data_IF_748838871949
#
_entry.id   IF_748838871949
#
_cell.length_a   1.000
_cell.length_b   1.000
_cell.length_c   1.000
_cell.angle_alpha   90.00
_cell.angle_beta   90.00
_cell.angle_gamma   90.00
#
_symmetry.space_group_name_H-M   'P 1'
#
loop_
_entity.id
_entity.type
_entity.pdbx_description
1 polymer ?
#
# COMPACT_ATOMS: atom_id res chain seq x y z
N UNK A 1 10.02 3.20 12.63
CA UNK A 1 10.65 1.86 12.30
C UNK A 1 11.56 1.62 13.14
N UNK A 2 12.05 2.24 13.96
CA UNK A 2 13.47 1.70 14.96
C UNK A 2 12.77 0.71 16.38
N UNK A 3 11.88 1.11 16.48
CA UNK A 3 10.97 0.42 17.83
C UNK A 3 11.04 -1.24 17.36
N UNK A 4 10.97 -1.94 16.36
CA UNK A 4 10.90 -3.36 16.45
C UNK A 4 12.24 -3.63 16.22
N UNK A 5 13.23 -2.80 15.57
CA UNK A 5 14.50 -3.37 15.33
C UNK A 5 14.93 -3.33 16.82
N UNK A 6 14.89 -2.40 17.42
CA UNK A 6 15.44 -2.51 19.21
C UNK A 6 14.35 -3.34 19.79
N UNK A 7 13.94 -3.79 19.47
CA UNK A 7 13.01 -4.70 20.04
C UNK A 7 13.73 -6.17 19.48
N UNK A 8 13.60 -6.48 18.28
CA UNK A 8 14.32 -8.00 18.00
C UNK A 8 15.88 -7.91 18.53
N UNK A 9 16.79 -6.84 18.58
CA UNK A 9 18.26 -6.47 18.97
C UNK A 9 18.41 -7.17 20.78
N UNK A 10 17.07 -6.43 21.71
CA UNK A 10 16.78 -6.99 22.70
C UNK A 10 16.57 -8.25 23.16
N UNK A 11 15.68 -9.07 22.32
CA UNK A 11 15.12 -10.20 22.69
C UNK A 11 15.96 -11.13 21.65
N UNK A 12 16.66 -10.60 20.73
CA UNK A 12 17.69 -12.29 20.00
C UNK A 12 16.67 -12.50 19.26
N UNK A 13 15.49 -12.10 18.26
CA UNK A 13 14.96 -12.58 18.06
C UNK A 13 15.27 -11.87 16.53
N UNK A 14 14.78 -12.83 15.01
CA UNK A 14 14.83 -11.71 13.96
C UNK A 14 14.25 -10.69 13.76
N UNK A 15 15.36 -9.49 12.77
CA UNK A 15 14.31 -8.50 12.80
C UNK A 15 13.28 -8.76 11.87
N UNK A 16 11.72 -8.13 12.39
CA UNK A 16 10.79 -8.56 11.75
C UNK A 16 10.27 -7.55 10.77
N UNK A 17 11.55 -6.47 10.24
CA UNK A 17 10.73 -5.30 8.85
C UNK A 17 11.68 -5.31 8.14
N UNK A 18 11.58 -4.99 6.83
CA UNK A 18 12.03 -5.28 6.07
C UNK A 18 13.79 -4.30 5.65
N UNK A 19 14.80 -4.36 5.49
CA UNK A 19 16.21 -4.16 5.63
C UNK A 19 16.23 -2.37 5.14
N UNK A 20 15.20 -1.81 4.55
CA UNK A 20 15.38 -0.93 4.22
C UNK A 20 14.13 0.27 3.40
N UNK A 21 13.68 1.48 2.99
CA UNK A 21 12.70 1.69 2.49
C UNK A 21 12.47 0.88 1.13
N UNK A 22 13.27 1.05 0.10
CA UNK A 22 13.34 0.21 -1.00
C UNK A 22 12.96 -1.09 -1.14
N UNK A 23 13.51 -1.38 -0.23
CA UNK A 23 13.26 -3.46 0.30
C UNK A 23 11.35 -3.46 0.58
N UNK A 24 10.94 -2.06 1.22
CA UNK A 24 9.13 -2.60 2.03
C UNK A 24 8.96 -1.71 1.18
N UNK A 25 8.53 -0.81 -0.21
CA UNK A 25 8.46 -0.28 -1.10
C UNK A 25 7.81 -1.36 -2.09
N UNK A 26 9.30 -2.44 -2.47
CA UNK A 26 8.78 -3.47 -3.14
C UNK A 26 7.82 -4.55 -2.72
N UNK A 27 7.92 -5.09 -1.41
CA UNK A 27 7.04 -5.63 -1.21
C UNK A 27 5.63 -5.51 -0.94
N UNK A 28 5.53 -4.16 -0.60
CA UNK A 28 4.48 -3.05 -0.67
C UNK A 28 3.84 -3.05 -2.10
N UNK A 29 4.71 -3.20 -2.94
CA UNK A 29 4.09 -3.72 -4.33
C UNK A 29 3.41 -4.54 -5.09
N UNK A 30 4.27 -5.21 -4.85
CA UNK A 30 3.97 -7.13 -4.46
C UNK A 30 2.55 -7.23 -3.69
N UNK A 31 2.73 -7.16 -2.55
CA UNK A 31 1.31 -7.44 -2.25
C UNK A 31 0.31 -6.99 -2.60
N UNK A 32 0.54 -5.44 -2.96
CA UNK A 32 -0.75 -4.81 -3.64
C UNK A 32 -1.57 -5.94 -5.09
N UNK A 33 -0.65 -6.16 -5.85
CA UNK A 33 -0.74 -6.75 -7.15
C UNK A 33 -1.33 -8.46 -6.72
N UNK A 34 -0.73 -8.79 -5.28
CA UNK A 34 -0.81 -10.02 -5.34
C UNK A 34 -2.84 -10.66 -4.32
N UNK A 35 -2.95 -9.04 -3.86
CA UNK A 35 -4.24 -8.81 -3.17
C UNK A 35 -5.12 -8.36 -4.58
N UNK A 36 -4.85 -8.01 -5.22
CA UNK A 36 -5.78 -7.41 -6.51
C UNK A 36 -5.78 -8.61 -7.50
N UNK A 37 -5.06 -9.88 -7.35
CA UNK A 37 -5.75 -11.18 -7.78
C UNK A 37 -6.72 -11.56 -7.24
N UNK A 38 -6.85 -11.48 -6.08
CA UNK A 38 -8.51 -11.85 -5.22
C UNK A 38 -9.64 -10.97 -5.63
N UNK A 39 -9.77 -9.53 -6.01
CA UNK A 39 -10.82 -9.22 -6.35
C UNK A 39 -11.88 -9.39 -7.11
N UNK A 40 -11.68 -10.37 -7.94
CA UNK A 40 -12.15 -10.43 -9.29
C UNK A 40 -13.80 -11.85 -8.13
N UNK A 41 -13.05 -12.40 -7.12
CA UNK A 41 -13.98 -12.75 -6.70
C UNK A 41 -14.62 -12.31 -5.65
N UNK A 42 -14.81 -10.89 -5.28
CA UNK A 42 -16.11 -10.59 -4.85
C UNK A 42 -15.35 -10.69 -3.37
N UNK A 43 -14.89 -11.30 -2.92
CA UNK A 43 -13.91 -11.54 -1.63
C UNK A 43 -13.63 -10.20 -0.82
N UNK A 44 -12.70 -9.57 -1.36
CA UNK A 44 -11.42 -8.47 -1.12
C UNK A 44 -11.85 -7.29 -1.41
N UNK A 45 -11.43 -6.26 -0.47
CA UNK A 45 -11.56 -5.06 -1.15
C UNK A 45 -9.98 -4.21 -0.48
N UNK A 46 -9.59 -3.42 -1.41
CA UNK A 46 -8.21 -2.94 -1.10
C UNK A 46 -8.65 -1.71 -0.55
N UNK A 47 -7.77 -1.05 0.33
CA UNK A 47 -7.40 0.58 1.07
C UNK A 47 -5.98 0.70 0.77
N UNK A 48 -5.74 1.77 -0.20
CA UNK A 48 -3.83 1.92 -0.28
C UNK A 48 -3.98 3.44 0.65
N UNK A 49 -3.46 3.12 1.44
CA UNK A 49 -2.74 3.79 2.77
C UNK A 49 -1.90 4.29 2.26
N UNK A 50 -1.41 5.57 1.74
CA UNK A 50 -0.29 5.98 1.39
C UNK A 50 -0.13 7.40 1.28
N UNK A 51 1.25 7.65 1.53
CA UNK A 51 1.44 9.32 1.15
C UNK A 51 2.93 9.19 0.29
N UNK A 52 2.84 8.09 -0.27
CA UNK A 52 4.21 8.04 -1.20
C UNK A 52 3.78 8.02 -2.95
N UNK A 53 3.86 9.42 -3.73
CA UNK A 53 3.08 9.31 -5.07
C UNK A 53 3.22 8.60 -5.99
N UNK A 54 4.55 7.76 -5.63
CA UNK A 54 4.93 6.48 -6.87
C UNK A 54 3.90 5.49 -6.50
N UNK A 55 3.93 5.52 -4.95
CA UNK A 55 2.71 3.73 -4.74
C UNK A 55 1.34 4.38 -5.41
N UNK A 56 0.92 5.39 -4.67
CA UNK A 56 -0.30 5.80 -5.35
C UNK A 56 -0.21 5.90 -6.53
N UNK A 57 0.39 6.47 -7.45
CA UNK A 57 0.63 6.22 -8.87
C UNK A 57 0.36 4.57 -9.39
N UNK A 58 1.64 3.97 -9.05
CA UNK A 58 1.54 2.38 -9.29
C UNK A 58 -0.16 1.81 -9.23
N UNK A 59 -0.62 2.44 -8.04
CA UNK A 59 -1.91 1.87 -7.69
C UNK A 59 -2.40 2.22 -9.08
N UNK A 60 -2.93 3.28 -9.02
CA UNK A 60 -3.73 3.84 -10.53
C UNK A 60 -3.45 3.13 -11.38
N UNK A 61 -2.00 2.78 -11.64
CA UNK A 61 -1.63 1.50 -13.12
C UNK A 61 -2.43 0.66 -12.97
N UNK A 62 -2.24 -0.17 -11.73
CA UNK A 62 -2.71 -1.60 -11.63
C UNK A 62 -4.43 -1.49 -11.62
N UNK A 63 -4.96 -0.28 -11.37
CA UNK A 63 -6.97 -0.05 -11.82
C UNK A 63 -6.87 -0.03 -13.16
N UNK A 64 -6.26 0.56 -13.82
CA UNK A 64 -6.45 0.59 -15.38
C UNK A 64 -6.08 -0.72 -15.93
N UNK A 65 -4.98 -1.16 -15.80
CA UNK A 65 -4.65 -2.75 -16.70
C UNK A 65 -5.47 -3.54 -16.10
N UNK A 66 -5.94 -3.75 -14.70
CA UNK A 66 -7.37 -4.47 -14.32
C UNK A 66 -8.55 -4.43 -14.83
N UNK A 67 -9.39 -2.97 -15.59
CA UNK A 67 -10.18 -2.12 -15.79
C UNK A 67 -11.01 -2.14 -14.74
N UNK A 68 -10.51 -1.59 -13.37
CA UNK A 68 -11.02 -1.60 -12.05
C UNK A 68 -11.50 0.02 -12.52
N UNK A 69 -12.83 0.40 -12.01
CA UNK A 69 -13.37 1.37 -12.36
C UNK A 69 -13.36 2.03 -10.68
N UNK A 70 -13.71 3.51 -10.42
CA UNK A 70 -14.32 3.75 -9.12
C UNK A 70 -15.01 3.53 -8.64
N UNK A 71 -16.75 3.03 -9.34
CA UNK A 71 -17.98 2.92 -9.55
C UNK A 71 -18.01 1.23 -8.74
N UNK A 72 -17.00 0.37 -9.12
CA UNK A 72 -16.79 -0.89 -8.69
C UNK A 72 -16.16 -0.94 -6.84
N UNK A 73 -15.71 -0.11 -6.83
CA UNK A 73 -15.81 0.20 -4.79
C UNK A 73 -14.44 -0.94 -4.53
N UNK A 74 -13.81 -1.40 -5.27
CA UNK A 74 -12.97 -2.51 -5.11
C UNK A 74 -11.66 -2.04 -4.53
N UNK A 75 -11.26 -0.72 -5.19
CA UNK A 75 -9.73 -0.12 -4.03
C UNK A 75 -10.31 1.33 -4.26
N UNK A 76 -10.10 1.74 -2.58
CA UNK A 76 -9.95 3.14 -1.85
C UNK A 76 -9.05 3.90 -1.61
N UNK A 77 -8.40 4.84 -1.84
CA UNK A 77 -7.50 5.72 -1.01
C UNK A 77 -7.27 6.45 0.13
N UNK A 78 -6.57 6.20 0.94
CA UNK A 78 -6.47 6.84 2.41
C UNK A 78 -5.53 7.74 2.93
N UNK A 79 -5.08 8.67 3.59
CA UNK A 79 -4.48 9.71 3.78
C UNK A 79 -4.45 10.00 5.58
N UNK A 80 -3.51 10.29 6.12
CA UNK A 80 -3.68 11.47 6.99
C UNK A 80 -4.23 12.25 7.20
N UNK A 81 -5.40 12.85 7.83
CA UNK A 81 -6.02 14.11 7.33
C UNK A 81 -5.21 15.24 7.99
N UNK A 82 -4.78 16.18 7.09
CA UNK A 82 -3.88 17.39 7.31
C UNK A 82 -1.94 16.95 6.72
N UNK A 83 -2.47 15.79 6.24
CA UNK A 83 -1.33 15.50 5.78
C UNK A 83 -0.72 15.25 4.84
N UNK A 84 -0.61 15.98 3.46
CA UNK A 84 -0.08 15.65 2.34
C UNK A 84 -1.21 15.70 1.40
N UNK A 85 -2.18 16.42 1.32
CA UNK A 85 -3.60 15.78 1.14
C UNK A 85 -3.93 15.83 -0.69
N UNK A 86 -2.77 17.09 -0.94
CA UNK A 86 -2.73 17.34 -2.16
C UNK A 86 -2.34 15.94 -3.27
N UNK A 87 -2.17 14.67 -2.50
CA UNK A 87 -1.51 13.78 -3.22
C UNK A 87 -2.62 13.00 -3.59
N UNK A 88 -3.83 12.27 -2.77
CA UNK A 88 -5.25 12.00 -2.58
C UNK A 88 -6.43 12.88 -2.87
N UNK A 89 -6.13 14.12 -2.73
CA UNK A 89 -7.29 15.34 -3.14
C UNK A 89 -7.32 14.74 -4.98
N UNK A 90 -6.14 14.72 -5.66
CA UNK A 90 -6.47 14.86 -6.85
C UNK A 90 -7.13 13.52 -7.62
N UNK A 91 -7.77 12.41 -6.68
CA UNK A 91 -8.07 11.06 -7.19
C UNK A 91 -9.27 11.10 -7.49
N UNK A 92 -10.19 12.26 -7.07
CA UNK A 92 -11.72 12.18 -7.10
C UNK A 92 -11.72 13.67 -6.10
#
# INVERSE_FOLDING_TARGET
MDQERRHAVETGVEDPIHSNFNATTECYKQALVETLNFTESNFVRVLVASHNEDTVRFALEQMEKRGIKPADELMSFATLFGMCDYITFTLG
#
